data_IF_097178813691
#
_entry.id   IF_097178813691
#
_cell.length_a   1.000
_cell.length_b   1.000
_cell.length_c   1.000
_cell.angle_alpha   90.00
_cell.angle_beta   90.00
_cell.angle_gamma   90.00
#
_symmetry.space_group_name_H-M   'P 1'
#
loop_
_entity.id
_entity.type
_entity.pdbx_description
1 polymer ?
#
# COMPACT_ATOMS: atom_id res chain seq x y z
N UNK A 1 -11.78 2.16 -56.14
CA UNK A 1 -12.91 2.04 -56.89
C UNK A 1 -13.92 1.38 -55.51
N UNK A 2 -14.89 2.24 -55.20
CA UNK A 2 -15.60 1.46 -53.79
C UNK A 2 -16.88 1.09 -54.74
N UNK A 3 -17.31 -0.86 -54.14
CA UNK A 3 -18.16 -0.72 -54.13
C UNK A 3 -19.10 -1.88 -53.76
N UNK A 4 -19.71 -1.98 -52.77
CA UNK A 4 -21.04 -2.96 -52.13
C UNK A 4 -20.80 -4.28 -51.32
N UNK A 5 -21.54 -4.73 -50.76
CA UNK A 5 -22.03 -4.68 -49.67
C UNK A 5 -22.43 -5.47 -49.29
N UNK A 6 -22.38 -6.07 -47.74
CA UNK A 6 -23.65 -6.96 -47.62
C UNK A 6 -23.71 -6.52 -45.95
N UNK A 7 -24.98 -6.39 -45.88
CA UNK A 7 -25.29 -6.03 -43.78
C UNK A 7 -25.86 -7.41 -43.74
N UNK A 8 -25.50 -8.08 -42.30
CA UNK A 8 -25.56 -8.83 -41.37
C UNK A 8 -25.47 -8.18 -39.77
N UNK A 9 -27.37 -7.86 -39.81
CA UNK A 9 -27.71 -7.63 -38.60
C UNK A 9 -27.01 -8.76 -37.37
N UNK A 10 -26.52 -7.85 -36.45
CA UNK A 10 -26.93 -7.93 -34.69
C UNK A 10 -26.31 -7.33 -33.70
N UNK A 11 -26.25 -6.98 -32.74
CA UNK A 11 -25.46 -5.78 -31.90
C UNK A 11 -25.31 -6.73 -30.53
N UNK A 12 -24.74 -7.82 -30.64
CA UNK A 12 -24.61 -8.74 -29.29
C UNK A 12 -23.26 -9.91 -30.11
N UNK A 13 -22.60 -9.43 -30.47
CA UNK A 13 -21.07 -10.09 -30.32
C UNK A 13 -20.21 -9.34 -30.17
N UNK A 14 -20.31 -7.82 -30.57
CA UNK A 14 -19.17 -7.34 -30.15
C UNK A 14 -18.68 -6.72 -28.15
N UNK A 15 -19.90 -7.35 -27.87
CA UNK A 15 -19.91 -7.32 -26.60
C UNK A 15 -19.29 -8.81 -25.62
N UNK A 16 -19.04 -9.50 -26.51
CA UNK A 16 -18.51 -10.50 -25.81
C UNK A 16 -17.00 -10.76 -26.28
N UNK A 17 -16.31 -9.67 -27.43
CA UNK A 17 -14.97 -9.38 -28.24
C UNK A 17 -14.20 -8.23 -27.18
N UNK A 18 -15.02 -7.40 -26.43
CA UNK A 18 -14.66 -6.60 -25.28
C UNK A 18 -14.35 -6.81 -23.96
N UNK A 19 -14.92 -7.96 -23.75
CA UNK A 19 -15.33 -8.72 -22.44
C UNK A 19 -13.90 -9.62 -22.25
N UNK A 20 -13.17 -10.28 -23.16
CA UNK A 20 -12.37 -10.89 -23.01
C UNK A 20 -10.62 -10.82 -23.00
N UNK A 21 -10.27 -9.22 -22.89
CA UNK A 21 -9.22 -8.52 -22.61
C UNK A 21 -8.88 -7.93 -21.65
N UNK A 22 -9.60 -8.10 -20.80
CA UNK A 22 -9.72 -7.03 -19.41
C UNK A 22 -9.34 -8.37 -18.24
N UNK A 23 -9.20 -9.63 -18.13
CA UNK A 23 -8.91 -10.47 -17.26
C UNK A 23 -7.51 -10.81 -17.41
N UNK A 24 -6.80 -10.22 -17.97
CA UNK A 24 -5.07 -10.94 -17.74
C UNK A 24 -3.96 -9.75 -17.37
N UNK A 25 -4.38 -8.53 -16.61
CA UNK A 25 -3.35 -7.59 -16.49
C UNK A 25 -3.54 -6.91 -15.39
N UNK A 26 -4.43 -6.83 -14.50
CA UNK A 26 -4.13 -6.61 -13.06
C UNK A 26 -4.12 -7.90 -12.25
N UNK A 27 -3.03 -8.49 -12.31
CA UNK A 27 -1.87 -9.42 -11.23
C UNK A 27 -0.80 -8.76 -10.98
N UNK A 28 -1.33 -7.25 -10.11
CA UNK A 28 -0.50 -6.66 -9.19
C UNK A 28 -1.69 -6.36 -7.72
N UNK A 29 -2.09 -8.04 -7.42
CA UNK A 29 -2.19 -8.10 -6.00
C UNK A 29 -1.48 -7.39 -5.14
N UNK A 30 -1.78 -6.45 -4.67
CA UNK A 30 -1.01 -6.07 -3.19
C UNK A 30 -1.26 -7.20 -2.63
N UNK A 31 -0.36 -7.54 -1.99
CA UNK A 31 -0.25 -8.61 -0.50
C UNK A 31 0.37 -7.81 0.41
N UNK A 32 -1.34 -7.51 0.55
CA UNK A 32 -1.64 -6.88 2.35
C UNK A 32 -0.60 -8.04 2.93
N UNK A 33 0.52 -7.60 3.70
CA UNK A 33 1.53 -8.90 3.86
C UNK A 33 0.71 -9.28 5.34
N UNK A 34 0.95 -10.13 5.94
CA UNK A 34 0.31 -10.61 7.16
C UNK A 34 -0.37 -9.42 8.05
N UNK A 35 -1.40 -9.30 8.89
CA UNK A 35 -1.48 -8.51 10.03
C UNK A 35 -0.49 -8.64 11.13
N UNK A 36 0.39 -9.92 11.15
CA UNK A 36 1.60 -10.03 11.81
C UNK A 36 2.68 -9.42 11.78
N UNK A 37 2.79 -9.21 10.24
CA UNK A 37 3.99 -8.52 9.85
C UNK A 37 3.60 -6.75 9.83
N UNK A 38 2.71 -6.14 10.01
CA UNK A 38 2.31 -4.92 10.20
C UNK A 38 2.78 -4.22 11.28
N UNK A 39 3.14 -3.00 11.14
CA UNK A 39 3.33 -2.09 12.40
C UNK A 39 1.68 -1.91 12.92
N UNK A 40 2.08 -1.71 14.20
CA UNK A 40 0.80 -0.79 15.17
C UNK A 40 0.27 0.05 14.64
N UNK A 41 -1.32 -0.49 14.90
CA UNK A 41 -1.89 1.53 14.39
C UNK A 41 -1.71 2.42 15.15
N UNK A 42 -1.54 3.93 14.57
CA UNK A 42 -1.21 4.75 15.70
C UNK A 42 -2.16 5.16 16.48
N UNK A 43 -2.25 5.77 17.86
CA UNK A 43 -3.17 5.63 18.35
C UNK A 43 -2.95 7.01 19.83
N UNK A 44 -1.84 7.87 19.41
CA UNK A 44 -1.39 8.48 20.03
C UNK A 44 -0.06 9.14 19.15
N UNK A 45 -0.01 10.77 19.07
CA UNK A 45 0.83 11.19 18.90
C UNK A 45 2.74 10.91 19.28
N UNK A 46 3.83 10.44 19.02
CA UNK A 46 4.87 9.96 19.29
C UNK A 46 5.82 9.20 18.49
N UNK A 47 6.94 9.19 18.96
CA UNK A 47 7.71 8.02 18.26
C UNK A 47 7.47 6.84 19.15
N UNK A 48 7.98 5.37 18.13
CA UNK A 48 7.36 4.15 18.80
C UNK A 48 8.55 3.27 17.92
N UNK A 49 9.02 2.35 18.53
CA UNK A 49 9.95 1.15 18.54
C UNK A 49 9.12 0.27 17.46
N UNK A 50 9.85 -0.17 16.81
CA UNK A 50 8.91 -1.09 15.60
C UNK A 50 8.98 -2.37 16.02
N UNK A 51 7.82 -3.01 15.77
CA UNK A 51 7.77 -4.63 16.11
C UNK A 51 7.84 -5.94 14.78
N UNK A 52 8.27 -4.83 13.68
CA UNK A 52 8.71 -5.76 12.74
C UNK A 52 10.13 -5.58 12.21
N UNK A 53 11.08 -4.45 11.99
CA UNK A 53 12.47 -4.00 11.49
C UNK A 53 12.92 -4.24 13.10
N UNK A 54 14.18 -5.02 12.86
CA UNK A 54 15.00 -4.84 13.98
C UNK A 54 16.15 -3.11 13.66
N UNK A 55 15.92 -2.29 14.41
CA UNK A 55 16.55 -0.72 14.80
C UNK A 55 15.53 0.06 13.88
N UNK A 56 14.38 -0.71 13.18
CA UNK A 56 13.50 0.10 12.94
C UNK A 56 12.54 0.73 14.06
N UNK A 57 11.86 2.05 13.45
CA UNK A 57 11.39 2.82 14.38
C UNK A 57 9.90 3.67 13.65
N UNK A 58 9.19 4.22 14.41
CA UNK A 58 7.90 5.03 13.67
C UNK A 58 7.38 6.29 14.07
N UNK A 59 7.25 7.32 13.73
CA UNK A 59 6.39 8.60 13.96
C UNK A 59 5.06 8.43 13.71
N UNK A 60 3.97 8.58 14.83
CA UNK A 60 2.96 8.71 14.83
C UNK A 60 2.28 10.32 14.35
N UNK A 61 1.86 11.22 13.76
CA UNK A 61 0.96 12.43 13.70
C UNK A 61 -0.54 12.56 13.23
N UNK A 62 -1.31 12.65 14.32
CA UNK A 62 -2.66 13.18 14.37
C UNK A 62 -2.19 14.08 12.79
N UNK A 63 -3.40 14.27 11.67
CA UNK A 63 -3.58 15.43 10.79
C UNK A 63 -4.92 15.59 11.12
N UNK A 64 -5.32 16.95 11.76
CA UNK A 64 -6.42 17.48 11.94
C UNK A 64 -7.28 17.61 10.61
N UNK A 65 -6.72 17.92 9.72
CA UNK A 65 -7.38 18.73 8.60
C UNK A 65 -8.03 17.57 7.61
N UNK A 66 -7.78 16.13 7.89
CA UNK A 66 -8.06 15.03 6.94
C UNK A 66 -8.51 13.65 8.52
N UNK A 67 -8.64 14.44 9.90
CA UNK A 67 -9.07 13.48 10.59
C UNK A 67 -8.96 11.85 10.43
N UNK A 68 -7.19 12.10 10.26
CA UNK A 68 -6.37 10.64 10.72
C UNK A 68 -5.24 10.87 11.00
N UNK A 69 -5.10 9.33 11.27
CA UNK A 69 -3.30 9.31 11.61
C UNK A 69 -2.21 9.18 10.62
N UNK A 70 -1.18 9.79 10.29
CA UNK A 70 -0.22 9.25 9.62
C UNK A 70 1.23 8.64 10.66
N UNK A 71 1.54 7.21 9.61
CA UNK A 71 3.10 6.57 10.65
C UNK A 71 3.66 6.79 9.58
N UNK A 72 4.64 7.52 9.73
CA UNK A 72 6.24 7.58 8.92
C UNK A 72 7.20 6.63 9.43
N UNK A 73 7.38 5.82 8.63
CA UNK A 73 8.85 4.71 9.24
C UNK A 73 10.16 5.14 8.50
N UNK A 74 11.09 4.98 9.81
CA UNK A 74 12.58 5.62 9.69
C UNK A 74 13.26 3.89 10.26
N UNK A 75 14.67 4.26 9.69
CA UNK A 75 15.53 3.05 10.59
C UNK A 75 16.52 4.01 11.04
N UNK A 76 16.97 3.59 12.39
CA UNK A 76 18.39 3.76 12.86
C UNK A 76 19.37 3.43 12.17
N UNK A 77 20.86 4.09 12.49
CA UNK A 77 21.69 3.73 11.65
C UNK A 77 22.47 2.14 12.10
N UNK A 78 23.16 1.28 11.03
CA UNK A 78 23.49 0.02 11.89
C UNK A 78 23.97 -0.17 12.84
N UNK A 79 23.51 -1.15 13.99
CA UNK A 79 23.87 -1.59 15.05
C UNK A 79 22.87 -0.91 15.90
N UNK A 80 22.59 0.21 16.14
CA UNK A 80 21.71 0.65 16.63
C UNK A 80 20.15 0.20 16.76
N UNK A 81 19.61 0.29 17.65
CA UNK A 81 18.03 -0.04 17.95
C UNK A 81 17.56 1.63 18.58
N UNK A 82 16.27 1.31 18.34
CA UNK A 82 15.27 2.83 19.25
C UNK A 82 15.03 2.68 20.50
N UNK A 83 15.37 3.64 21.18
CA UNK A 83 14.60 3.50 22.16
C UNK A 83 13.54 4.62 22.52
N UNK A 84 12.25 4.05 23.22
CA UNK A 84 11.31 4.69 22.83
C UNK A 84 11.53 6.19 24.52
N UNK A 85 12.16 5.62 25.22
CA UNK A 85 12.59 6.44 26.73
C UNK A 85 13.33 7.93 26.20
N UNK A 86 14.23 7.87 26.19
CA UNK A 86 15.36 8.82 25.18
C UNK A 86 14.80 9.15 23.69
N UNK A 87 14.04 8.37 23.36
CA UNK A 87 13.31 9.09 21.68
C UNK A 87 14.48 8.98 20.76
N UNK A 88 15.71 8.42 21.00
CA UNK A 88 17.12 8.38 19.99
C UNK A 88 17.22 6.77 19.82
N UNK A 89 18.07 6.33 18.40
CA UNK A 89 18.86 5.42 18.33
C UNK A 89 20.30 5.17 19.65
N UNK A 90 20.23 4.08 20.29
CA UNK A 90 20.69 3.60 21.11
C UNK A 90 21.40 2.56 20.91
N UNK A 91 23.02 2.49 21.69
CA UNK A 91 23.44 1.09 21.30
C UNK A 91 22.64 -0.08 22.15
N UNK A 92 22.06 -1.26 21.87
CA UNK A 92 20.78 -2.05 22.55
C UNK A 92 22.19 -2.72 23.66
#
# INVERSE_FOLDING_TARGET
MNLFRTSFKNNTLYKFALGAVVAMAVSACTTEPPLESREPACTKDGYFKSTNVVGGYHRCVWKPNISRWIQYPFNCPAGLEFDESVRTCVRP
#
